data_IF_726240257836
#
_entry.id   IF_726240257836
#
_cell.length_a   1.000
_cell.length_b   1.000
_cell.length_c   1.000
_cell.angle_alpha   90.00
_cell.angle_beta   90.00
_cell.angle_gamma   90.00
#
_symmetry.space_group_name_H-M   'P 1'
#
loop_
_entity.id
_entity.type
_entity.pdbx_description
1 polymer ?
#
# COMPACT_ATOMS: atom_id res chain seq x y z
N UNK A 1 -5.07 4.87 -15.25
CA UNK A 1 -4.74 3.06 -15.24
C UNK A 1 -2.99 3.77 -15.34
N UNK A 2 -2.42 2.41 -14.43
CA UNK A 2 -0.67 2.98 -13.66
C UNK A 2 0.04 2.66 -15.14
N UNK A 3 1.18 3.79 -15.42
CA UNK A 3 1.60 3.08 -16.68
C UNK A 3 2.61 1.61 -16.24
N UNK A 4 3.42 0.90 -16.74
CA UNK A 4 4.20 -0.32 -16.47
C UNK A 4 5.83 0.66 -15.33
N UNK A 5 6.19 1.82 -15.81
CA UNK A 5 7.21 2.30 -15.19
C UNK A 5 6.44 2.80 -13.56
N UNK A 6 5.48 3.09 -13.60
CA UNK A 6 4.75 2.88 -12.63
C UNK A 6 4.65 1.90 -11.26
N UNK A 7 4.27 0.57 -12.06
CA UNK A 7 4.70 -0.43 -11.12
C UNK A 7 5.73 -0.94 -11.09
N UNK A 8 6.55 -0.69 -12.07
CA UNK A 8 8.08 -0.80 -11.56
C UNK A 8 8.77 0.04 -10.64
N UNK A 9 8.39 0.94 -10.32
CA UNK A 9 8.47 2.30 -9.17
C UNK A 9 7.73 1.54 -7.85
N UNK A 10 6.30 1.19 -8.15
CA UNK A 10 5.96 0.64 -6.39
C UNK A 10 6.67 -0.60 -6.11
N UNK A 11 6.81 -1.65 -6.93
CA UNK A 11 6.94 -3.23 -6.44
C UNK A 11 8.54 -3.76 -6.05
N UNK A 12 9.69 -2.62 -6.36
CA UNK A 12 10.35 -2.64 -5.57
C UNK A 12 10.43 -2.61 -3.68
N UNK A 13 11.28 -3.77 -3.31
CA UNK A 13 10.82 -3.81 -1.51
C UNK A 13 11.26 -2.41 -0.71
N UNK A 14 12.22 -1.75 -0.82
CA UNK A 14 12.52 -0.60 -0.40
C UNK A 14 11.61 0.62 -0.92
N UNK A 15 11.37 0.62 -1.96
CA UNK A 15 9.99 2.01 -2.24
C UNK A 15 8.37 1.78 -1.68
N UNK A 16 8.35 0.31 -1.76
CA UNK A 16 7.12 0.08 -1.23
C UNK A 16 7.14 -0.18 0.25
N UNK A 17 8.21 -0.10 1.32
CA UNK A 17 8.44 0.15 2.60
C UNK A 17 8.22 1.67 2.77
N UNK A 18 8.66 2.31 1.11
CA UNK A 18 8.33 3.64 1.50
C UNK A 18 7.15 4.27 1.63
N UNK A 19 6.34 3.70 0.54
CA UNK A 19 5.35 3.68 0.71
C UNK A 19 4.26 4.11 1.36
N UNK A 20 4.51 2.12 2.49
CA UNK A 20 3.53 2.00 3.42
C UNK A 20 3.86 2.98 4.36
N UNK A 21 5.13 3.39 4.98
CA UNK A 21 5.62 3.96 5.80
C UNK A 21 4.79 5.43 5.59
N UNK A 22 5.23 5.86 4.21
CA UNK A 22 3.95 7.20 4.37
C UNK A 22 2.47 7.66 4.12
N UNK A 23 2.03 5.92 3.65
CA UNK A 23 -0.08 5.78 3.57
C UNK A 23 0.07 5.91 5.33
N UNK A 24 0.34 5.53 6.33
CA UNK A 24 0.53 5.27 7.60
C UNK A 24 0.69 6.59 8.06
N UNK A 25 1.96 7.46 8.47
CA UNK A 25 2.60 8.00 9.20
C UNK A 25 2.50 9.54 8.44
N UNK A 26 1.73 9.43 7.31
CA UNK A 26 1.37 10.84 6.49
C UNK A 26 2.84 11.57 6.39
N UNK A 27 2.86 12.49 5.78
CA UNK A 27 4.44 13.43 5.33
C UNK A 27 5.23 13.17 5.90
N UNK A 28 6.63 12.91 5.58
CA UNK A 28 7.96 12.60 6.42
C UNK A 28 8.86 12.74 5.85
N UNK A 29 10.22 13.30 6.47
CA UNK A 29 11.33 13.63 6.34
C UNK A 29 12.49 12.78 5.72
N UNK A 30 13.32 12.91 4.73
CA UNK A 30 13.97 11.73 3.83
C UNK A 30 14.86 11.23 5.34
N UNK A 31 14.74 12.05 6.80
CA UNK A 31 15.70 11.19 7.75
C UNK A 31 14.94 10.23 8.43
N UNK A 32 13.83 11.41 8.60
CA UNK A 32 12.63 9.82 9.41
C UNK A 32 12.95 8.62 8.97
N UNK A 33 12.77 8.61 7.38
CA UNK A 33 12.01 7.60 6.47
C UNK A 33 13.44 6.84 6.54
N UNK A 34 14.48 7.34 6.56
CA UNK A 34 16.12 6.31 6.54
C UNK A 34 16.33 5.94 7.85
N UNK A 35 16.01 6.54 8.90
CA UNK A 35 16.12 5.90 10.60
C UNK A 35 14.97 5.04 10.61
N UNK A 36 13.31 5.15 10.27
CA UNK A 36 12.27 4.04 9.74
C UNK A 36 12.39 2.88 9.83
N UNK A 37 13.75 3.07 7.94
CA UNK A 37 13.23 1.68 7.07
C UNK A 37 14.94 1.27 7.46
N UNK A 38 15.76 1.57 8.39
CA UNK A 38 17.05 1.03 8.27
C UNK A 38 17.72 1.13 6.99
N UNK A 39 17.78 2.38 6.32
CA UNK A 39 18.57 2.75 5.45
C UNK A 39 19.62 4.12 5.37
N UNK A 40 19.97 3.93 4.44
CA UNK A 40 20.73 4.93 3.89
C UNK A 40 20.10 6.39 3.68
N UNK A 41 20.47 7.47 4.22
CA UNK A 41 19.81 8.94 3.73
C UNK A 41 19.48 8.93 2.34
N UNK A 42 20.76 8.40 1.82
CA UNK A 42 21.10 8.72 0.16
C UNK A 42 19.94 8.00 -0.62
N UNK A 43 20.48 6.61 -0.06
CA UNK A 43 19.11 5.22 -0.59
C UNK A 43 18.07 5.74 -0.85
N UNK A 44 17.26 6.35 0.56
CA UNK A 44 15.59 6.73 1.06
C UNK A 44 15.78 7.91 0.12
N UNK A 45 16.61 8.98 -0.38
CA UNK A 45 16.51 9.69 -1.48
C UNK A 45 16.09 9.38 -2.79
N UNK A 46 16.96 8.53 -3.55
CA UNK A 46 17.38 8.33 -4.34
C UNK A 46 15.85 7.84 -4.69
N UNK A 47 15.37 6.55 -3.83
CA UNK A 47 14.04 6.15 -3.83
C UNK A 47 13.08 6.71 -4.06
N UNK A 48 12.93 8.03 -3.12
CA UNK A 48 11.62 8.98 -3.40
C UNK A 48 11.88 9.31 -4.86
N UNK A 49 13.12 10.17 -5.32
CA UNK A 49 12.93 10.62 -6.46
C UNK A 49 12.62 9.60 -7.92
N UNK A 50 13.22 7.63 -7.35
CA UNK A 50 12.22 7.28 -8.62
C UNK A 50 10.88 7.76 -8.59
N UNK A 51 9.78 7.14 -7.37
CA UNK A 51 8.74 7.40 -7.02
C UNK A 51 7.81 8.97 -7.64
N UNK A 52 8.58 9.84 -7.03
CA UNK A 52 8.03 11.03 -7.17
C UNK A 52 7.87 11.13 -9.44
N UNK A 53 8.95 10.93 -10.27
CA UNK A 53 9.01 10.69 -11.62
C UNK A 53 7.60 10.09 -12.02
N UNK A 54 6.97 9.05 -10.81
CA UNK A 54 5.69 8.16 -11.46
C UNK A 54 4.41 8.73 -10.45
N UNK A 55 4.70 10.18 -10.37
CA UNK A 55 3.27 10.21 -9.57
C UNK A 55 3.21 9.54 -8.05
N UNK A 56 3.97 9.10 -7.50
CA UNK A 56 3.45 7.97 -6.67
C UNK A 56 3.79 8.69 -5.43
N UNK A 57 4.71 9.91 -4.95
CA UNK A 57 5.15 10.64 -4.01
C UNK A 57 5.08 12.09 -4.23
N UNK A 58 5.22 12.84 -3.84
CA UNK A 58 5.20 14.69 -4.20
C UNK A 58 6.23 15.65 -2.72
N UNK A 59 6.65 16.01 -3.02
CA UNK A 59 7.62 16.88 -1.88
C UNK A 59 6.50 18.10 -1.65
N UNK A 60 6.77 18.27 -0.12
CA UNK A 60 6.11 18.91 0.55
C UNK A 60 6.96 20.31 1.48
N UNK A 61 7.18 21.26 0.41
CA UNK A 61 7.92 22.54 0.90
C UNK A 61 8.03 23.37 1.63
N UNK A 62 6.49 23.38 2.18
CA UNK A 62 5.68 24.44 3.05
C UNK A 62 6.22 23.41 4.32
N UNK A 63 6.38 22.31 4.66
CA UNK A 63 6.56 21.74 5.98
C UNK A 63 7.92 21.60 5.78
N UNK A 64 9.29 22.18 4.84
CA UNK A 64 10.18 22.43 5.21
C UNK A 64 10.60 24.02 5.62
N UNK A 65 11.36 23.96 7.26
CA UNK A 65 11.82 24.91 8.03
C UNK A 65 13.21 25.17 7.70
N UNK A 66 13.64 24.51 6.42
CA UNK A 66 15.21 24.66 6.18
C UNK A 66 15.48 24.22 4.72
N UNK A 67 16.35 24.43 3.90
CA UNK A 67 17.00 24.11 2.79
C UNK A 67 17.80 22.57 2.74
N UNK A 68 17.79 21.89 3.85
CA UNK A 68 18.73 20.77 4.08
C UNK A 68 17.57 19.55 3.79
N UNK A 69 16.73 19.88 4.43
CA UNK A 69 15.22 18.88 4.44
C UNK A 69 14.09 19.03 3.98
N UNK A 70 14.18 17.57 3.14
CA UNK A 70 12.84 17.77 2.03
C UNK A 70 11.86 16.72 3.11
N UNK A 71 10.40 16.94 2.49
CA UNK A 71 9.35 16.81 3.09
C UNK A 71 8.75 15.94 1.93
N UNK A 72 8.12 14.50 2.26
CA UNK A 72 7.53 13.90 1.17
C UNK A 72 6.53 13.64 1.47
N UNK A 73 5.42 13.34 0.99
CA UNK A 73 4.01 12.53 1.17
C UNK A 73 3.78 11.49 -0.10
N UNK A 74 2.52 10.88 0.11
CA UNK A 74 2.19 9.96 -0.85
C UNK A 74 0.57 10.77 -1.35
N UNK A 75 0.82 10.58 -2.66
CA UNK A 75 0.10 11.01 -3.33
C UNK A 75 -1.33 10.59 -3.58
N UNK A 76 -1.13 9.13 -3.33
CA UNK A 76 -2.35 7.82 -3.45
C UNK A 76 -2.35 6.52 -2.58
N UNK A 77 -2.83 6.61 -1.52
CA UNK A 77 -2.99 5.92 -0.73
C UNK A 77 -3.17 4.18 -1.43
N UNK A 78 -4.39 4.11 -2.38
CA UNK A 78 -4.72 3.15 -2.87
C UNK A 78 -3.95 2.53 -4.01
N UNK A 79 -3.59 1.55 -4.63
CA UNK A 79 -2.85 1.19 -6.12
C UNK A 79 -3.52 -0.07 -6.27
N UNK A 80 -3.82 -0.19 -7.48
CA UNK A 80 -4.64 -1.07 -8.24
C UNK A 80 -4.53 -1.02 -9.50
N UNK A 81 -4.42 -2.44 -10.40
CA UNK A 81 -4.06 -2.61 -11.59
C UNK A 81 -4.25 -4.08 -11.85
N UNK A 82 -4.98 -3.90 -13.30
CA UNK A 82 -4.94 -5.79 -13.92
C UNK A 82 -3.82 -5.62 -14.82
N UNK A 83 -3.46 -7.28 -14.92
CA UNK A 83 -2.80 -7.24 -15.85
C UNK A 83 -2.93 -7.04 -17.42
N UNK A 84 -3.84 -7.20 -17.48
CA UNK A 84 -4.95 -7.01 -18.92
C UNK A 84 -5.03 -5.84 -19.35
N UNK A 85 -4.16 -4.50 -18.06
CA UNK A 85 -4.25 -3.25 -18.69
C UNK A 85 -3.24 -3.18 -19.69
N UNK A 86 -2.22 -4.09 -19.86
CA UNK A 86 -0.91 -3.89 -20.87
C UNK A 86 -1.12 -4.60 -22.16
N UNK A 87 -0.80 -3.94 -23.18
CA UNK A 87 -1.39 -4.56 -24.53
C UNK A 87 -0.07 -5.60 -24.83
N UNK A 88 1.35 -4.90 -24.39
CA UNK A 88 2.57 -6.08 -24.84
C UNK A 88 2.24 -7.26 -23.87
N UNK A 89 3.52 -8.06 -24.18
CA UNK A 89 3.47 -9.14 -23.44
C UNK A 89 4.80 -9.18 -22.64
N UNK A 90 5.49 -8.29 -22.75
CA UNK A 90 6.40 -7.83 -22.27
C UNK A 90 6.46 -7.35 -20.49
N UNK A 91 5.37 -6.04 -21.21
CA UNK A 91 4.94 -5.64 -19.92
C UNK A 91 3.66 -6.29 -18.63
N UNK A 92 3.23 -7.08 -19.70
CA UNK A 92 2.10 -8.21 -19.16
C UNK A 92 2.82 -9.26 -17.85
N UNK A 93 4.19 -9.63 -18.44
CA UNK A 93 4.86 -10.09 -17.69
C UNK A 93 5.90 -9.67 -16.35
N UNK A 94 5.93 -8.18 -17.06
CA UNK A 94 6.41 -7.34 -16.08
C UNK A 94 5.55 -7.22 -14.80
N UNK A 95 3.96 -7.01 -15.31
CA UNK A 95 2.94 -6.75 -14.09
C UNK A 95 2.59 -7.88 -13.47
N UNK A 96 2.80 -8.94 -14.36
CA UNK A 96 2.45 -10.56 -13.74
C UNK A 96 3.76 -10.48 -12.24
N UNK A 97 4.93 -10.20 -12.69
CA UNK A 97 5.99 -10.48 -11.85
C UNK A 97 6.05 -9.72 -10.57
N UNK A 98 5.32 -8.33 -10.86
CA UNK A 98 5.51 -7.36 -9.77
C UNK A 98 3.33 -7.58 -8.60
N UNK A 99 2.79 -8.47 -9.75
CA UNK A 99 1.31 -8.77 -8.75
C UNK A 99 2.16 -9.75 -8.00
N UNK A 100 3.35 -11.11 -8.22
CA UNK A 100 3.55 -11.80 -7.49
C UNK A 100 4.13 -11.42 -6.20
N UNK A 101 5.38 -10.16 -6.28
CA UNK A 101 5.52 -9.64 -5.78
C UNK A 101 4.73 -9.03 -4.89
N UNK A 102 3.88 -8.32 -4.89
CA UNK A 102 2.50 -8.04 -4.78
C UNK A 102 1.95 -8.46 -3.02
N UNK A 103 1.44 -9.98 -3.89
CA UNK A 103 1.20 -10.87 -2.63
C UNK A 103 2.04 -11.55 -1.84
N UNK A 104 3.52 -11.60 -2.26
CA UNK A 104 4.48 -11.62 -1.14
C UNK A 104 4.61 -10.87 -0.01
N UNK A 105 4.53 -9.80 -0.91
CA UNK A 105 4.54 -8.66 0.51
C UNK A 105 3.07 -8.80 1.59
N UNK A 106 1.86 -8.54 1.04
CA UNK A 106 0.73 -8.96 1.44
C UNK A 106 0.58 -10.04 2.53
N UNK A 107 1.34 -11.34 1.75
CA UNK A 107 1.40 -12.56 3.00
C UNK A 107 2.12 -12.28 4.36
N UNK A 108 3.26 -11.52 3.56
CA UNK A 108 4.61 -11.13 5.28
C UNK A 108 3.61 -10.42 5.56
N UNK A 109 2.68 -9.13 5.85
CA UNK A 109 2.56 -8.57 6.91
C UNK A 109 1.22 -9.35 7.41
N UNK A 110 0.48 -9.93 7.01
CA UNK A 110 -0.35 -10.69 7.35
C UNK A 110 0.39 -11.97 8.52
N UNK A 111 1.14 -12.60 8.29
CA UNK A 111 2.38 -13.46 8.89
C UNK A 111 2.67 -13.04 10.30
N UNK A 112 3.19 -11.56 9.61
CA UNK A 112 3.95 -10.67 10.87
C UNK A 112 2.65 -10.52 11.97
N UNK A 113 1.34 -9.96 11.58
CA UNK A 113 0.11 -9.71 12.15
C UNK A 113 -0.01 -11.14 12.74
N UNK A 114 -0.62 -12.02 12.68
CA UNK A 114 -0.19 -13.29 13.21
C UNK A 114 0.77 -13.59 14.47
N UNK A 115 1.87 -13.32 13.79
CA UNK A 115 3.06 -13.09 15.19
C UNK A 115 2.72 -12.68 16.63
N UNK A 116 2.39 -11.69 16.39
CA UNK A 116 2.25 -10.35 17.29
C UNK A 116 1.17 -10.36 18.14
N UNK A 117 -0.18 -10.90 17.39
CA UNK A 117 -1.28 -10.86 17.29
C UNK A 117 -1.78 -11.29 19.60
N UNK A 118 -1.42 -12.37 19.64
CA UNK A 118 -1.09 -12.74 21.35
C UNK A 118 -0.36 -11.15 22.38
N UNK A 119 0.55 -10.70 21.66
CA UNK A 119 1.12 -9.60 22.77
C UNK A 119 0.08 -7.99 22.28
N UNK A 120 -0.73 -8.26 21.76
CA UNK A 120 -1.71 -7.22 21.18
C UNK A 120 -2.89 -7.02 22.03
N UNK A 121 -3.27 -5.85 21.95
CA UNK A 121 -4.82 -5.87 22.97
C UNK A 121 -5.49 -6.42 22.84
N UNK A 122 -6.70 -6.63 23.70
CA UNK A 122 -7.45 -8.05 23.38
C UNK A 122 -8.35 -7.15 22.65
N UNK A 123 -8.91 -5.52 22.62
CA UNK A 123 -9.90 -5.25 21.34
C UNK A 123 -8.99 -5.39 19.98
N UNK A 124 -7.69 -5.02 20.29
CA UNK A 124 -7.03 -5.19 18.60
C UNK A 124 -7.15 -6.35 18.06
N UNK A 125 -7.42 -7.46 18.80
CA UNK A 125 -7.07 -8.84 18.75
C UNK A 125 -9.13 -8.90 18.34
N UNK A 126 -9.81 -8.62 18.59
CA UNK A 126 -11.67 -8.58 18.92
C UNK A 126 -11.82 -7.68 17.39
N UNK A 127 -10.85 -6.84 17.25
CA UNK A 127 -11.46 -5.83 15.90
C UNK A 127 -10.62 -6.61 14.60
N UNK A 128 -9.60 -7.18 14.77
CA UNK A 128 -8.54 -7.72 13.39
C UNK A 128 -9.67 -9.12 12.92
N UNK A 129 -9.97 -9.05 11.43
CA UNK A 129 -11.04 -9.52 10.40
C UNK A 129 -9.68 -11.02 9.72
N UNK A 130 -10.92 -12.25 9.71
CA UNK A 130 -10.68 -13.39 9.27
C UNK A 130 -11.39 -13.99 8.24
N UNK A 131 -11.62 -14.14 7.47
CA UNK A 131 -13.01 -15.00 6.82
C UNK A 131 -13.03 -14.89 5.36
N UNK A 132 -12.90 -16.46 4.90
CA UNK A 132 -13.29 -17.12 4.04
C UNK A 132 -14.55 -17.19 3.44
N UNK A 133 -14.83 -16.94 1.63
CA UNK A 133 -16.53 -16.58 1.12
C UNK A 133 -16.31 -17.71 0.28
N UNK A 134 -17.00 -18.81 0.18
CA UNK A 134 -16.92 -20.21 -0.73
C UNK A 134 -18.03 -19.48 -1.41
N UNK A 135 -18.39 -19.66 -2.82
CA UNK A 135 -19.85 -19.38 -3.57
C UNK A 135 -19.79 -19.63 -4.87
N UNK A 136 -20.36 -19.79 -5.25
CA UNK A 136 -20.81 -19.34 -7.31
C UNK A 136 -21.42 -18.04 -7.64
N UNK A 137 -20.62 -17.31 -8.38
CA UNK A 137 -21.07 -16.18 -9.44
C UNK A 137 -20.56 -16.20 -10.61
N UNK A 138 -21.44 -15.33 -11.31
CA UNK A 138 -20.73 -14.53 -12.60
C UNK A 138 -19.66 -14.01 -12.70
N UNK A 139 -19.11 -13.81 -13.58
CA UNK A 139 -18.41 -12.25 -13.92
C UNK A 139 -18.88 -10.60 -13.09
N UNK A 140 -20.17 -10.60 -13.81
CA UNK A 140 -20.83 -9.43 -13.42
C UNK A 140 -20.70 -9.49 -11.71
N UNK A 141 -21.27 -10.38 -11.29
CA UNK A 141 -21.55 -10.28 -9.69
C UNK A 141 -20.35 -10.28 -8.90
N UNK A 142 -19.20 -10.76 -9.55
CA UNK A 142 -17.73 -10.63 -8.80
C UNK A 142 -17.11 -9.26 -8.70
N UNK A 143 -17.51 -8.91 -10.45
CA UNK A 143 -16.99 -7.62 -10.36
C UNK A 143 -17.65 -6.49 -9.60
N UNK A 144 -19.00 -6.71 -9.14
CA UNK A 144 -20.02 -6.24 -8.34
C UNK A 144 -18.98 -6.17 -7.04
N UNK A 145 -18.78 -7.20 -6.57
CA UNK A 145 -18.62 -7.93 -4.78
C UNK A 145 -17.43 -6.90 -5.13
N UNK A 146 -16.10 -7.26 -6.31
CA UNK A 146 -15.18 -6.09 -6.04
C UNK A 146 -15.11 -4.65 -5.91
N UNK A 147 -16.18 -4.21 -6.19
CA UNK A 147 -16.25 -2.20 -6.64
C UNK A 147 -16.72 -1.95 -5.03
N UNK A 148 -17.60 -3.24 -4.31
CA UNK A 148 -18.77 -2.75 -3.14
C UNK A 148 -17.60 -2.84 -2.44
N UNK A 149 -16.95 -3.96 -2.04
CA UNK A 149 -15.54 -4.23 -1.14
C UNK A 149 -14.75 -2.68 -0.99
N UNK A 150 -14.61 -2.46 -2.26
CA UNK A 150 -13.27 -1.14 -2.36
C UNK A 150 -14.30 -0.12 -1.97
N UNK A 151 -15.17 0.41 -2.35
CA UNK A 151 -15.65 1.47 -2.00
C UNK A 151 -15.94 1.79 -0.78
N UNK A 152 -16.65 0.41 0.09
CA UNK A 152 -16.73 0.55 1.49
C UNK A 152 -15.54 0.85 2.12
N UNK A 153 -14.31 0.14 1.67
CA UNK A 153 -13.18 0.49 2.65
C UNK A 153 -12.35 1.95 1.77
N UNK A 154 -12.66 2.66 0.98
CA UNK A 154 -12.31 3.64 0.78
C UNK A 154 -12.89 4.90 1.31
N UNK A 155 -14.63 4.59 1.92
CA UNK A 155 -15.76 5.50 2.85
C UNK A 155 -15.17 5.14 4.01
N UNK A 156 -14.99 4.33 4.45
CA UNK A 156 -14.29 4.08 5.37
C UNK A 156 -13.04 4.63 6.27
N UNK A 157 -12.20 4.38 5.31
CA UNK A 157 -10.61 5.41 5.23
C UNK A 157 -11.07 6.84 5.35
N UNK A 158 -11.84 7.23 4.45
CA UNK A 158 -11.85 8.70 4.43
C UNK A 158 -12.71 9.48 5.84
N UNK A 159 -13.60 8.78 6.33
CA UNK A 159 -14.13 9.34 7.69
C UNK A 159 -12.82 9.35 8.47
N UNK A 160 -11.55 8.37 8.89
CA UNK A 160 -11.15 9.11 9.39
C UNK A 160 -10.19 10.75 9.44
N UNK A 161 -11.05 11.25 10.76
CA UNK A 161 -10.26 12.38 11.13
C UNK A 161 -8.92 12.11 11.96
N UNK A 162 -7.81 12.61 11.32
CA UNK A 162 -6.62 11.71 11.57
C UNK A 162 -6.27 13.39 12.80
N UNK A 163 -6.37 14.06 13.06
CA UNK A 163 -6.70 15.37 13.91
C UNK A 163 -6.91 15.74 15.04
N UNK A 164 -7.93 14.84 15.05
CA UNK A 164 -9.22 14.27 16.70
C UNK A 164 -8.03 13.81 17.74
N UNK A 165 -6.99 13.19 17.91
CA UNK A 165 -6.33 13.24 18.90
C UNK A 165 -6.31 11.70 19.52
N UNK A 166 -6.99 11.06 18.79
CA UNK A 166 -7.28 9.48 19.16
C UNK A 166 -5.93 8.56 18.83
N UNK A 167 -5.66 8.02 19.44
CA UNK A 167 -4.62 6.90 19.11
C UNK A 167 -5.09 5.92 18.53
N UNK A 168 -4.24 5.89 17.54
CA UNK A 168 -4.86 4.47 16.35
C UNK A 168 -3.26 3.88 16.12
N UNK A 169 -3.67 2.58 15.65
CA UNK A 169 -2.68 1.78 15.35
C UNK A 169 -3.24 1.34 13.40
N UNK A 170 -1.89 1.07 12.57
CA UNK A 170 -1.67 1.11 11.59
C UNK A 170 -2.14 -0.30 11.37
N UNK A 171 -3.92 0.11 10.15
CA UNK A 171 -4.73 -1.16 9.57
C UNK A 171 -3.94 -1.24 8.20
N UNK A 172 -3.94 -2.62 7.82
CA UNK A 172 -3.56 -3.10 6.69
C UNK A 172 -4.57 -4.31 6.31
N UNK A 173 -5.32 -3.35 5.19
CA UNK A 173 -6.56 -4.10 4.37
C UNK A 173 -5.58 -4.88 3.06
N UNK A 174 -6.04 -5.80 2.48
CA UNK A 174 -5.69 -6.36 1.25
C UNK A 174 -6.94 -7.81 1.42
N UNK A 175 -7.39 -7.25 -0.59
CA UNK A 175 -8.36 -7.98 -0.69
C UNK A 175 -8.05 -8.76 -2.39
N UNK A 176 -8.56 -9.99 -2.23
CA UNK A 176 -8.77 -11.14 -3.21
C UNK A 176 -9.91 -11.02 -3.73
N UNK A 177 -10.41 -11.82 -4.57
CA UNK A 177 -11.75 -12.54 -5.26
C UNK A 177 -11.78 -13.34 -5.96
N UNK A 178 -11.58 -14.04 -6.83
CA UNK A 178 -11.17 -14.51 -7.43
C UNK A 178 -12.15 -16.16 -8.03
N UNK A 179 -12.12 -16.67 -9.15
CA UNK A 179 -12.33 -17.73 -9.53
C UNK A 179 -11.65 -19.00 -9.35
N UNK A 180 -12.50 -19.89 -8.18
CA UNK A 180 -11.36 -21.27 -7.81
C UNK A 180 -11.80 -22.38 -8.32
N UNK A 181 -11.10 -23.67 -8.30
CA UNK A 181 -11.74 -24.86 -8.26
C UNK A 181 -11.41 -25.64 -6.90
N UNK A 182 -12.36 -26.62 -6.46
CA UNK A 182 -12.17 -27.46 -5.70
C UNK A 182 -10.98 -27.84 -5.29
#
# INVERSE_FOLDING_TARGET
>A
MPSIDKIRAIHHPTRRRIIDYLGVNGPAQVGALADALGQQVGSISHHLRVLERQDVVARVPELAHDRRTSWWRLESSSISWSVDDFATVVDRMTARAAQRANIDHQLRKLAEWMRRADDSSQEWREAATSSDLGTVATAAELKELGRRLLETAAEWSSEIDRDDGQEREPVFLFLHAFPTRP
#
